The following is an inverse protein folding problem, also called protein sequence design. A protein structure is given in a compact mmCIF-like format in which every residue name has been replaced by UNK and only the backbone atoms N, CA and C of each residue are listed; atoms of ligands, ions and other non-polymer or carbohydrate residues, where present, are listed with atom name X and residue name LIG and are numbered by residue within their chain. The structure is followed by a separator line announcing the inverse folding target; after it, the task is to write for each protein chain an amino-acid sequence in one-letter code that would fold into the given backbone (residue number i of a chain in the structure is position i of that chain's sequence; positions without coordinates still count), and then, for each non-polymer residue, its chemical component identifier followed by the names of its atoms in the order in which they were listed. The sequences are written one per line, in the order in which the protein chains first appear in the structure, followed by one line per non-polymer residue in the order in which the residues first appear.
data_IF_436366049845
#
_entry.id   IF_436366049845
#
_cell.length_a   1.000
_cell.length_b   1.000
_cell.length_c   1.000
_cell.angle_alpha   90.00
_cell.angle_beta   90.00
_cell.angle_gamma   90.00
#
_symmetry.space_group_name_H-M   'P 1'
#
loop_
_entity.id
_entity.type
_entity.pdbx_description
1 polymer ?
#
# COMPACT_ATOMS: atom_id res chain seq x y z
N UNK A 1 7.29 45.32 -5.70
CA UNK A 1 8.61 44.79 -6.24
C UNK A 1 9.32 43.92 -5.45
N UNK A 2 9.77 44.18 -4.06
CA UNK A 2 9.62 43.30 -2.56
C UNK A 2 8.80 41.99 -2.34
N UNK A 3 7.31 41.80 -3.09
CA UNK A 3 6.81 40.83 -2.59
C UNK A 3 7.25 39.66 -4.00
N UNK A 4 7.10 40.31 -5.23
CA UNK A 4 7.55 39.29 -6.04
C UNK A 4 8.96 38.80 -6.07
N UNK A 5 10.23 39.32 -5.25
CA UNK A 5 11.17 38.69 -5.05
C UNK A 5 11.33 37.59 -4.15
N UNK A 6 10.45 37.99 -2.90
CA UNK A 6 10.07 36.78 -1.91
C UNK A 6 9.84 36.15 -2.50
N UNK A 7 8.21 35.91 -3.65
CA UNK A 7 7.60 35.16 -3.59
C UNK A 7 8.57 33.91 -4.90
N UNK A 8 9.55 34.64 -5.57
CA UNK A 8 10.84 33.75 -6.59
C UNK A 8 11.59 33.31 -5.48
N UNK A 9 12.06 33.96 -4.49
CA UNK A 9 12.95 32.78 -3.66
C UNK A 9 12.14 31.40 -3.00
N UNK A 10 10.78 31.81 -2.39
CA UNK A 10 9.99 30.41 -1.76
C UNK A 10 9.76 29.71 -2.96
N UNK A 11 9.72 29.90 -3.96
CA UNK A 11 9.52 28.88 -5.10
C UNK A 11 10.64 28.16 -5.67
N UNK A 12 11.90 28.87 -5.41
CA UNK A 12 12.89 28.13 -5.95
C UNK A 12 13.27 27.47 -4.41
N UNK A 13 12.80 27.58 -3.23
CA UNK A 13 12.98 26.77 -2.35
C UNK A 13 12.25 25.71 -2.37
N UNK A 14 11.76 25.18 -3.30
CA UNK A 14 10.36 24.78 -3.57
C UNK A 14 10.78 23.23 -3.98
N UNK A 15 11.87 22.36 -4.08
CA UNK A 15 12.52 21.58 -4.48
C UNK A 15 12.34 20.14 -3.88
N UNK A 16 11.31 20.02 -3.19
CA UNK A 16 10.57 19.48 -2.77
C UNK A 16 9.52 18.75 -3.29
N UNK A 17 8.89 19.30 -4.09
CA UNK A 17 7.58 18.66 -4.96
C UNK A 17 7.93 17.35 -6.28
N UNK A 18 8.05 16.09 -5.12
CA UNK A 18 8.45 14.75 -6.14
C UNK A 18 7.56 14.07 -6.21
N UNK A 19 6.47 14.04 -7.59
CA UNK A 19 5.20 13.51 -7.40
C UNK A 19 5.44 11.70 -8.38
N UNK A 20 5.09 10.87 -7.36
CA UNK A 20 5.06 9.15 -7.80
C UNK A 20 3.28 9.45 -8.32
N UNK A 21 4.04 8.49 -9.56
CA UNK A 21 2.97 8.05 -10.21
C UNK A 21 2.39 6.62 -10.09
N UNK A 22 1.56 6.48 -9.43
CA UNK A 22 0.54 5.15 -8.90
C UNK A 22 0.22 4.79 -9.87
N UNK A 23 -0.05 3.60 -10.71
CA UNK A 23 -0.55 2.87 -11.57
C UNK A 23 -1.63 1.50 -10.51
N UNK A 24 -2.96 1.41 -11.58
CA UNK A 24 -3.36 0.41 -10.93
C UNK A 24 -3.33 -0.66 -11.70
N UNK A 25 -3.07 -2.05 -11.32
CA UNK A 25 -2.93 -3.42 -11.98
C UNK A 25 -3.61 -4.02 -10.92
N UNK A 26 -3.75 -5.42 -11.20
CA UNK A 26 -4.34 -6.52 -10.67
C UNK A 26 -3.66 -6.83 -9.13
N UNK A 27 -5.26 -6.90 -8.06
CA UNK A 27 -4.84 -7.21 -6.76
C UNK A 27 -4.37 -8.71 -7.06
N UNK A 28 -3.73 -8.83 -5.64
CA UNK A 28 -3.46 -10.27 -5.19
C UNK A 28 -4.69 -11.34 -5.37
N UNK A 29 -5.60 -10.49 -5.02
CA UNK A 29 -6.89 -11.85 -4.80
C UNK A 29 -7.56 -11.85 -5.81
N UNK A 30 -7.10 -11.07 -7.22
CA UNK A 30 -7.88 -11.13 -8.42
C UNK A 30 -6.96 -12.16 -8.72
N UNK A 31 -5.47 -11.93 -8.75
CA UNK A 31 -4.73 -12.82 -9.51
C UNK A 31 -4.98 -14.42 -8.57
N UNK A 32 -5.34 -14.03 -7.74
CA UNK A 32 -5.20 -15.72 -6.97
C UNK A 32 -6.29 -16.72 -7.44
N UNK A 33 -7.20 -15.52 -7.87
CA UNK A 33 -8.84 -16.25 -8.05
C UNK A 33 -8.72 -16.76 -10.18
N UNK A 34 -8.00 -16.02 -10.57
CA UNK A 34 -7.25 -16.44 -11.57
C UNK A 34 -6.90 -17.68 -11.80
N UNK A 35 -5.70 -18.14 -10.67
CA UNK A 35 -5.15 -19.24 -10.57
C UNK A 35 -5.73 -19.99 -9.67
N UNK A 36 -6.96 -20.10 -9.15
CA UNK A 36 -8.08 -20.70 -8.64
C UNK A 36 -7.09 -21.36 -6.99
N UNK A 37 -6.10 -20.78 -6.66
CA UNK A 37 -5.61 -21.37 -5.50
C UNK A 37 -6.41 -20.31 -4.10
N UNK A 38 -7.71 -18.87 -4.45
CA UNK A 38 -8.02 -18.41 -3.70
C UNK A 38 -8.60 -18.67 -2.56
N UNK A 39 -9.45 -20.06 -3.00
CA UNK A 39 -10.95 -20.95 -2.54
C UNK A 39 -9.71 -21.75 -0.83
N UNK A 40 -8.46 -22.72 -1.59
CA UNK A 40 -7.47 -22.92 -0.32
C UNK A 40 -6.89 -22.14 0.41
N UNK A 41 -6.83 -21.29 -0.27
CA UNK A 41 -5.63 -20.40 0.32
C UNK A 41 -6.39 -19.53 1.85
N UNK A 42 -7.97 -19.03 1.27
CA UNK A 42 -8.72 -18.54 2.29
C UNK A 42 -8.98 -19.21 3.83
N UNK A 43 -9.13 -21.08 3.47
CA UNK A 43 -9.38 -21.84 4.20
C UNK A 43 -8.37 -22.16 5.04
N UNK A 44 -6.61 -22.12 4.34
CA UNK A 44 -5.75 -22.14 5.64
C UNK A 44 -5.20 -21.05 6.39
N UNK A 45 -5.69 -19.84 6.12
CA UNK A 45 -4.92 -18.70 6.87
C UNK A 45 -6.51 -18.11 7.01
N UNK A 46 -6.35 -18.08 8.50
CA UNK A 46 -7.65 -16.87 8.81
C UNK A 46 -7.28 -15.41 8.62
N UNK A 47 -8.04 -14.60 7.96
CA UNK A 47 -7.63 -13.05 7.76
C UNK A 47 -8.36 -12.34 8.49
N UNK A 48 -7.66 -11.55 9.52
CA UNK A 48 -7.91 -10.36 10.17
C UNK A 48 -7.33 -9.19 9.57
N UNK A 49 -7.95 -8.28 9.01
CA UNK A 49 -7.34 -7.02 8.72
C UNK A 49 -6.79 -6.25 10.36
N UNK A 50 -7.39 -6.30 11.20
CA UNK A 50 -7.51 -5.32 12.53
C UNK A 50 -5.90 -5.77 13.11
N UNK A 51 -5.55 -6.94 12.71
CA UNK A 51 -4.27 -7.98 13.66
C UNK A 51 -3.08 -6.97 12.86
N UNK A 52 -3.01 -6.34 11.59
CA UNK A 52 -1.87 -5.47 11.30
C UNK A 52 -1.73 -4.43 11.91
N UNK A 53 -2.92 -3.65 12.94
CA UNK A 53 -2.55 -3.22 13.17
C UNK A 53 -2.37 -2.50 15.42
N UNK A 54 -2.06 -4.38 15.48
CA UNK A 54 -1.77 -4.77 16.62
C UNK A 54 -0.28 -5.37 17.09
N UNK A 55 0.59 -4.19 17.34
CA UNK A 55 1.67 -4.21 17.30
C UNK A 55 2.26 -5.17 18.35
N UNK A 56 1.31 -5.68 19.42
CA UNK A 56 2.09 -6.47 20.56
C UNK A 56 1.47 -8.21 20.31
N UNK A 57 0.18 -7.65 19.40
CA UNK A 57 -0.16 -9.96 18.79
C UNK A 57 0.89 -9.33 17.58
N UNK A 58 2.10 -9.90 17.47
CA UNK A 58 2.90 -10.65 16.61
C UNK A 58 1.64 -11.80 15.40
N UNK A 59 1.12 -11.45 14.98
CA UNK A 59 0.31 -12.01 14.08
C UNK A 59 1.04 -12.86 13.43
N UNK A 60 0.84 -14.41 14.32
CA UNK A 60 1.88 -15.72 13.36
C UNK A 60 0.99 -15.89 13.00
N UNK A 61 1.22 -15.37 11.39
CA UNK A 61 0.29 -15.03 10.51
C UNK A 61 1.62 -16.34 9.63
N UNK A 62 1.77 -17.25 8.99
CA UNK A 62 2.27 -18.55 8.17
C UNK A 62 2.58 -17.80 7.03
N UNK A 63 1.71 -16.85 6.65
CA UNK A 63 2.02 -16.10 5.29
C UNK A 63 1.49 -14.14 6.05
N UNK A 64 2.83 -13.91 5.92
CA UNK A 64 2.85 -12.46 5.44
C UNK A 64 2.44 -10.95 4.96
N UNK A 65 1.38 -11.47 4.17
CA UNK A 65 0.96 -10.83 2.51
C UNK A 65 -0.13 -11.29 3.02
N UNK A 66 -1.15 -11.84 4.29
CA UNK A 66 -2.30 -12.38 3.89
C UNK A 66 -2.95 -10.89 4.41
N UNK A 67 -2.38 -10.09 4.67
CA UNK A 67 -3.49 -8.53 4.82
C UNK A 67 -3.00 -7.57 3.52
N UNK A 68 -2.54 -7.98 2.51
CA UNK A 68 -2.37 -7.22 1.34
C UNK A 68 -3.30 -8.09 0.16
N UNK A 69 -4.27 -8.93 0.07
CA UNK A 69 -4.73 -9.20 -0.93
C UNK A 69 -5.42 -8.45 -1.65
N UNK A 70 -5.92 -7.38 -0.93
CA UNK A 70 -6.63 -6.01 -1.49
C UNK A 70 -5.70 -4.85 -2.77
N UNK A 71 -4.29 -5.51 -2.45
CA UNK A 71 -2.99 -4.48 -2.83
C UNK A 71 -2.90 -4.93 -4.36
N UNK A 72 -2.97 -3.59 -5.19
CA UNK A 72 -3.14 -3.73 -6.49
C UNK A 72 -1.20 -4.15 -6.70
N UNK A 73 -0.93 -4.72 -7.72
CA UNK A 73 0.47 -5.06 -7.94
C UNK A 73 0.45 -3.98 -9.43
#
# INVERSE_FOLDING_TARGET
MKWLILALVCIHLSEGFHRIIMKKGKSIREIMRENGVLGEFLEKYHIDPGLKYQINKFGATYEPMTNYLDVSI
#
